data_IF_862947632028
#
_entry.id   IF_862947632028
#
_cell.length_a   1.000
_cell.length_b   1.000
_cell.length_c   1.000
_cell.angle_alpha   90.00
_cell.angle_beta   90.00
_cell.angle_gamma   90.00
#
_symmetry.space_group_name_H-M   'P 1'
#
loop_
_entity.id
_entity.type
_entity.pdbx_description
1 polymer ?
#
# COMPACT_ATOMS: atom_id res chain seq x y z
N UNK A 1 -10.05 -10.25 -31.61
CA UNK A 1 -9.36 -9.35 -30.20
C UNK A 1 -8.12 -9.30 -30.36
N UNK A 2 -7.14 -9.68 -31.66
CA UNK A 2 -5.96 -10.22 -32.26
C UNK A 2 -5.41 -9.17 -33.24
N UNK A 3 -5.28 -7.64 -32.87
CA UNK A 3 -4.64 -6.79 -33.50
C UNK A 3 -3.36 -6.44 -33.46
N UNK A 4 -2.33 -6.99 -33.90
CA UNK A 4 -1.14 -6.72 -33.29
C UNK A 4 -0.77 -4.91 -33.89
N UNK A 5 -1.13 -4.51 -32.42
CA UNK A 5 -0.30 -2.86 -33.02
C UNK A 5 0.89 -2.75 -33.73
N UNK A 6 0.34 -2.00 -34.62
CA UNK A 6 1.48 -1.39 -36.02
C UNK A 6 3.15 -1.22 -35.06
N UNK A 7 4.19 -1.53 -35.63
CA UNK A 7 4.98 -1.93 -34.64
C UNK A 7 5.62 -0.33 -34.38
N UNK A 8 5.14 0.84 -35.08
CA UNK A 8 5.75 2.05 -34.40
C UNK A 8 4.41 2.48 -33.14
N UNK A 9 3.21 2.01 -33.11
CA UNK A 9 2.46 1.81 -32.62
C UNK A 9 2.49 1.44 -31.31
N UNK A 10 3.39 0.04 -31.35
CA UNK A 10 3.53 -0.67 -30.21
C UNK A 10 4.77 0.20 -29.39
N UNK A 11 5.86 1.17 -30.33
CA UNK A 11 6.88 1.47 -29.78
C UNK A 11 6.59 2.91 -28.82
N UNK A 12 5.65 3.79 -29.45
CA UNK A 12 4.89 4.89 -28.91
C UNK A 12 4.05 4.54 -27.41
N UNK A 13 3.31 3.06 -27.78
CA UNK A 13 2.68 3.02 -26.21
C UNK A 13 3.78 2.11 -25.66
N UNK A 14 4.66 1.98 -25.73
CA UNK A 14 5.41 1.51 -24.86
C UNK A 14 6.53 2.82 -24.15
N UNK A 15 6.68 3.39 -25.05
CA UNK A 15 7.43 4.69 -24.33
C UNK A 15 6.43 5.74 -23.47
N UNK A 16 5.33 5.86 -23.95
CA UNK A 16 4.06 5.77 -23.14
C UNK A 16 4.07 5.26 -21.49
N UNK A 17 4.30 4.18 -21.44
CA UNK A 17 4.28 3.65 -20.52
C UNK A 17 5.39 3.37 -19.40
N UNK A 18 6.64 3.83 -19.91
CA UNK A 18 8.02 3.19 -19.79
C UNK A 18 8.35 2.34 -19.66
N UNK A 19 7.99 1.48 -20.61
CA UNK A 19 8.14 0.38 -20.65
C UNK A 19 9.17 -0.44 -21.89
N UNK A 20 9.55 0.66 -22.83
CA UNK A 20 10.68 0.86 -23.42
C UNK A 20 11.49 -0.86 -24.14
N UNK A 21 12.35 -0.73 -22.79
CA UNK A 21 13.14 -2.02 -22.58
C UNK A 21 12.23 -3.29 -22.47
N UNK A 22 10.81 -3.38 -22.49
CA UNK A 22 10.19 -4.50 -22.09
C UNK A 22 9.88 -5.20 -23.33
N UNK A 23 10.19 -6.72 -23.35
CA UNK A 23 10.21 -7.38 -24.75
C UNK A 23 8.80 -7.87 -24.89
N UNK A 24 7.88 -7.84 -25.97
CA UNK A 24 6.92 -8.37 -26.47
C UNK A 24 6.82 -9.56 -25.85
N UNK A 25 7.79 -10.50 -25.75
CA UNK A 25 7.82 -11.81 -25.37
C UNK A 25 7.81 -11.83 -23.84
N UNK A 26 7.97 -10.89 -22.88
CA UNK A 26 8.15 -10.84 -21.48
C UNK A 26 6.16 -10.50 -21.37
N UNK A 27 5.54 -9.41 -22.11
CA UNK A 27 4.29 -9.12 -21.89
C UNK A 27 3.34 -10.18 -22.60
N UNK A 28 3.40 -10.69 -23.41
CA UNK A 28 2.96 -12.10 -24.02
C UNK A 28 3.05 -13.45 -22.55
N UNK A 29 3.99 -13.53 -22.17
CA UNK A 29 4.40 -14.82 -21.07
C UNK A 29 3.49 -14.29 -19.81
N UNK A 30 3.33 -12.69 -19.27
CA UNK A 30 2.68 -12.11 -18.01
C UNK A 30 0.66 -11.96 -18.35
N UNK A 31 0.88 -12.57 -20.04
CA UNK A 31 -0.36 -11.94 -20.11
C UNK A 31 -0.63 -10.22 -20.75
N UNK A 32 -0.07 -9.73 -20.54
CA UNK A 32 -0.34 -8.07 -20.63
C UNK A 32 -0.51 -7.54 -21.87
N UNK A 33 -1.42 -7.03 -21.91
CA UNK A 33 -1.92 -6.46 -23.28
C UNK A 33 -2.72 -4.71 -23.60
N UNK A 34 -2.52 -4.42 -24.25
CA UNK A 34 -2.97 -3.10 -24.72
C UNK A 34 -4.53 -2.90 -25.29
N UNK A 35 -5.01 -2.13 -25.06
CA UNK A 35 -6.63 -2.07 -24.88
C UNK A 35 -6.62 -0.78 -25.88
N UNK A 36 -6.55 -0.76 -26.75
CA UNK A 36 -6.87 0.77 -27.94
C UNK A 36 -8.20 1.76 -27.59
N UNK A 37 -9.44 0.89 -27.43
CA UNK A 37 -10.63 1.72 -26.92
C UNK A 37 -10.44 2.26 -25.59
N UNK A 38 -9.45 1.58 -24.63
CA UNK A 38 -9.67 2.31 -23.17
C UNK A 38 -8.37 3.20 -23.32
N UNK A 39 -7.49 3.20 -24.29
CA UNK A 39 -5.86 3.68 -23.97
C UNK A 39 -5.10 3.04 -22.64
N UNK A 40 -5.62 1.77 -22.13
CA UNK A 40 -4.91 1.25 -21.02
C UNK A 40 -4.09 0.00 -21.42
N UNK A 41 -3.47 -0.01 -20.37
CA UNK A 41 -2.42 -1.06 -20.55
C UNK A 41 -3.23 -2.10 -19.50
N UNK A 42 -3.33 -3.44 -19.82
CA UNK A 42 -4.31 -4.67 -19.16
C UNK A 42 -3.35 -5.47 -18.57
N UNK A 43 -3.75 -5.65 -17.36
CA UNK A 43 -2.75 -6.45 -16.24
C UNK A 43 -4.01 -7.99 -15.79
N UNK A 44 -3.36 -9.03 -16.71
CA UNK A 44 -4.88 -10.32 -16.08
C UNK A 44 -4.66 -10.87 -14.80
N UNK A 45 -5.34 -11.25 -14.00
CA UNK A 45 -5.19 -11.67 -12.78
C UNK A 45 -5.69 -13.07 -12.85
N UNK A 46 -4.75 -13.97 -12.62
CA UNK A 46 -4.93 -15.79 -13.74
C UNK A 46 -4.92 -16.11 -12.06
N UNK A 47 -5.84 -17.36 -11.75
CA UNK A 47 -5.55 -18.43 -10.87
C UNK A 47 -4.44 -19.00 -11.18
N UNK A 48 -3.82 -19.31 -9.78
CA UNK A 48 -2.66 -20.38 -9.84
C UNK A 48 -3.00 -21.92 -9.92
N UNK A 49 -3.84 -21.96 -9.91
CA UNK A 49 -4.59 -23.74 -10.15
C UNK A 49 -4.82 -24.14 -11.54
N UNK A 50 -5.58 -22.94 -12.08
CA UNK A 50 -6.21 -23.48 -13.55
C UNK A 50 -6.49 -22.51 -14.58
N UNK A 51 -5.34 -21.38 -14.19
CA UNK A 51 -4.91 -20.26 -15.30
C UNK A 51 -6.54 -19.20 -15.64
N UNK A 52 -7.46 -19.55 -15.01
CA UNK A 52 -8.21 -18.82 -15.32
C UNK A 52 -8.12 -17.39 -14.97
N UNK A 53 -8.99 -16.49 -15.81
CA UNK A 53 -9.18 -15.58 -15.71
C UNK A 53 -9.84 -14.64 -13.99
N UNK A 54 -9.41 -14.10 -13.06
CA UNK A 54 -10.33 -14.09 -12.00
C UNK A 54 -10.46 -12.30 -11.57
N UNK A 55 -9.57 -11.77 -12.74
CA UNK A 55 -9.93 -10.01 -12.79
C UNK A 55 -8.59 -9.29 -13.88
N UNK A 56 -8.92 -8.10 -13.77
CA UNK A 56 -8.31 -7.53 -14.67
C UNK A 56 -7.92 -6.16 -14.11
N UNK A 57 -6.27 -5.82 -13.86
CA UNK A 57 -6.17 -4.28 -13.70
C UNK A 57 -5.65 -3.60 -14.78
N UNK A 58 -6.18 -2.47 -14.86
CA UNK A 58 -6.07 -1.65 -16.23
C UNK A 58 -5.62 -0.41 -15.56
N UNK A 59 -4.48 0.12 -16.34
CA UNK A 59 -3.41 1.19 -16.06
C UNK A 59 -3.64 1.95 -17.58
N UNK A 60 -4.46 3.32 -17.05
CA UNK A 60 -4.27 4.45 -18.32
C UNK A 60 -3.18 5.66 -17.58
N UNK A 61 -2.49 5.61 -19.08
CA UNK A 61 -1.82 6.78 -18.51
C UNK A 61 -2.53 8.15 -19.25
N UNK A 62 -2.25 8.89 -18.45
CA UNK A 62 -2.97 10.36 -18.68
C UNK A 62 -1.67 11.39 -19.00
N UNK A 63 -1.72 12.34 -19.67
CA UNK A 63 -0.80 13.91 -19.67
C UNK A 63 -1.64 14.73 -18.81
N UNK A 64 -0.66 15.40 -18.03
CA UNK A 64 -1.99 16.59 -17.44
C UNK A 64 -0.23 17.61 -17.52
N UNK A 65 -0.43 18.71 -18.00
CA UNK A 65 0.64 19.84 -18.04
C UNK A 65 1.83 19.43 -18.63
N UNK A 66 2.79 18.71 -17.46
CA UNK A 66 4.21 17.91 -18.11
C UNK A 66 4.41 16.92 -17.52
N UNK A 67 3.49 15.95 -16.54
CA UNK A 67 3.70 15.35 -16.41
C UNK A 67 2.70 13.64 -16.39
N UNK A 68 3.44 12.33 -16.64
CA UNK A 68 2.53 11.21 -16.88
C UNK A 68 1.51 10.76 -15.49
N UNK A 69 0.44 10.53 -15.70
CA UNK A 69 -0.59 10.50 -14.36
C UNK A 69 -0.51 9.04 -15.12
N UNK A 70 -0.51 8.32 -13.66
CA UNK A 70 -1.34 6.75 -14.19
C UNK A 70 -2.26 6.66 -13.73
N UNK A 71 -3.51 6.16 -14.06
CA UNK A 71 -4.82 6.01 -13.50
C UNK A 71 -5.47 4.25 -13.40
N UNK A 72 -5.05 3.86 -12.35
CA UNK A 72 -5.56 2.76 -11.98
C UNK A 72 -7.09 2.03 -12.05
N UNK A 73 -7.60 1.27 -12.21
CA UNK A 73 -8.50 0.90 -12.39
C UNK A 73 -8.69 -0.72 -12.47
N UNK A 74 -9.66 -1.36 -10.93
CA UNK A 74 -9.66 -3.06 -11.14
C UNK A 74 -11.02 -3.81 -11.09
N UNK A 75 -10.79 -4.61 -12.11
CA UNK A 75 -12.16 -5.26 -12.29
C UNK A 75 -11.71 -6.67 -11.54
N UNK A 76 -12.98 -7.24 -10.56
CA UNK A 76 -14.05 -7.36 -9.59
C UNK A 76 -13.22 -6.03 -8.90
N UNK A 77 -14.13 -5.37 -7.96
CA UNK A 77 -13.63 -4.70 -7.34
C UNK A 77 -12.41 -5.18 -6.11
N UNK A 78 -11.87 -4.37 -5.26
CA UNK A 78 -10.31 -5.07 -5.06
C UNK A 78 -10.72 -5.88 -3.61
N UNK A 79 -11.89 -5.55 -2.60
CA UNK A 79 -12.06 -6.30 -1.54
C UNK A 79 -12.61 -7.72 -1.85
N UNK A 80 -12.52 -8.03 -3.11
CA UNK A 80 -13.07 -9.48 -4.20
C UNK A 80 -12.18 -10.38 -4.19
N UNK A 81 -10.93 -9.62 -4.36
CA UNK A 81 -9.40 -10.38 -4.92
C UNK A 81 -8.41 -10.46 -3.79
N UNK A 82 -7.79 -12.06 -3.97
CA UNK A 82 -6.77 -12.12 -2.88
C UNK A 82 -5.84 -13.17 -4.18
N UNK A 83 -5.33 -12.66 -4.99
CA UNK A 83 -4.41 -13.40 -5.41
C UNK A 83 -3.05 -11.67 -6.11
N UNK A 84 -2.04 -12.56 -6.42
CA UNK A 84 -0.78 -12.05 -6.78
C UNK A 84 -0.46 -11.90 -8.06
N UNK A 85 -0.27 -11.08 -8.96
CA UNK A 85 0.06 -10.72 -10.37
C UNK A 85 1.77 -11.59 -10.21
N UNK A 86 1.64 -12.01 -11.67
CA UNK A 86 3.15 -13.09 -12.31
C UNK A 86 2.94 -14.54 -11.52
N UNK A 87 2.30 -15.21 -10.97
CA UNK A 87 1.92 -16.48 -10.42
C UNK A 87 1.80 -17.56 -11.92
N UNK A 88 1.43 -17.53 -12.49
CA UNK A 88 1.52 -18.62 -13.73
C UNK A 88 2.85 -18.52 -14.47
N UNK A 89 3.75 -17.70 -14.78
CA UNK A 89 4.78 -18.31 -15.18
C UNK A 89 5.87 -18.55 -13.86
N UNK A 90 5.35 -18.90 -12.64
CA UNK A 90 6.31 -19.62 -11.97
C UNK A 90 5.87 -21.20 -11.81
N UNK A 91 7.48 -21.45 -11.80
CA UNK A 91 7.25 -22.94 -12.22
C UNK A 91 7.40 -23.73 -10.23
N UNK A 92 6.86 -24.92 -10.87
CA UNK A 92 7.08 -25.91 -9.10
C UNK A 92 8.67 -26.13 -8.60
N UNK A 93 9.64 -25.52 -10.03
CA UNK A 93 11.06 -25.58 -9.12
C UNK A 93 11.48 -24.52 -8.55
N UNK A 94 10.74 -23.56 -8.77
CA UNK A 94 11.23 -22.08 -8.11
C UNK A 94 10.87 -22.16 -6.57
N UNK A 95 12.54 -22.15 -5.72
CA UNK A 95 12.52 -22.37 -4.57
C UNK A 95 12.72 -20.90 -3.77
N UNK A 96 13.11 -19.72 -4.81
CA UNK A 96 13.08 -18.40 -4.19
C UNK A 96 12.42 -17.12 -4.90
N UNK A 97 11.93 -16.38 -4.24
CA UNK A 97 10.92 -15.48 -5.15
C UNK A 97 11.02 -13.89 -4.77
N UNK A 98 11.03 -13.25 -5.66
CA UNK A 98 10.95 -11.51 -5.34
C UNK A 98 9.79 -11.10 -5.64
N UNK A 99 8.99 -10.22 -4.71
CA UNK A 99 8.01 -9.48 -3.82
C UNK A 99 8.14 -8.28 -4.68
N UNK A 100 7.32 -7.68 -5.26
CA UNK A 100 7.32 -6.10 -6.13
C UNK A 100 6.04 -5.47 -5.62
N UNK A 101 6.15 -4.63 -5.37
CA UNK A 101 4.65 -3.41 -5.28
C UNK A 101 4.08 -3.55 -6.41
N UNK A 102 4.60 -3.63 -7.94
CA UNK A 102 3.93 -3.01 -9.08
C UNK A 102 4.37 -3.74 -10.19
N UNK A 103 3.29 -4.36 -10.66
CA UNK A 103 2.69 -5.48 -12.10
C UNK A 103 4.30 -5.44 -12.79
N UNK A 104 4.19 -3.70 -13.27
CA UNK A 104 5.74 -3.36 -14.39
C UNK A 104 6.97 -4.30 -13.73
N UNK A 105 7.41 -3.85 -12.65
CA UNK A 105 8.53 -4.21 -11.65
C UNK A 105 8.74 -5.49 -11.65
N UNK A 106 7.97 -6.72 -11.57
CA UNK A 106 7.67 -8.23 -11.49
C UNK A 106 8.31 -8.41 -13.21
N UNK A 107 7.67 -7.98 -13.76
CA UNK A 107 8.16 -8.18 -15.54
C UNK A 107 9.43 -7.91 -15.64
N UNK A 108 9.75 -6.55 -15.33
CA UNK A 108 11.59 -6.08 -15.25
C UNK A 108 12.04 -7.16 -14.64
N UNK A 109 11.98 -7.29 -13.36
CA UNK A 109 12.88 -8.93 -12.92
C UNK A 109 13.33 -10.14 -13.49
N UNK A 110 11.64 -10.26 -13.85
CA UNK A 110 11.16 -12.17 -14.90
C UNK A 110 12.40 -11.64 -15.85
N UNK A 111 12.23 -10.27 -16.62
CA UNK A 111 13.19 -10.29 -17.90
C UNK A 111 14.45 -10.37 -17.55
N UNK A 112 15.00 -9.41 -16.85
CA UNK A 112 16.27 -9.03 -16.94
C UNK A 112 17.41 -9.94 -16.01
N UNK A 113 16.29 -10.74 -14.98
CA UNK A 113 17.03 -11.71 -13.90
C UNK A 113 16.72 -13.21 -14.56
N UNK A 114 15.66 -13.41 -14.98
CA UNK A 114 15.31 -14.80 -14.82
C UNK A 114 15.00 -15.10 -13.51
N UNK A 115 14.27 -14.60 -12.75
CA UNK A 115 13.67 -14.71 -11.46
C UNK A 115 12.35 -15.23 -10.95
N UNK A 116 12.09 -16.12 -10.51
CA UNK A 116 10.43 -15.92 -10.41
C UNK A 116 9.96 -14.65 -9.43
N UNK A 117 9.01 -13.88 -10.13
CA UNK A 117 8.31 -12.71 -9.53
C UNK A 117 7.12 -12.26 -9.10
N UNK A 118 6.44 -11.98 -8.43
CA UNK A 118 4.62 -10.99 -8.19
C UNK A 118 5.11 -10.00 -7.84
N UNK A 119 3.39 -9.69 -8.14
CA UNK A 119 3.37 -8.19 -7.47
C UNK A 119 2.33 -8.14 -7.00
N UNK A 120 2.06 -7.32 -5.93
CA UNK A 120 1.26 -7.14 -5.10
C UNK A 120 -0.21 -6.56 -5.29
N UNK A 121 -1.09 -6.87 -5.25
CA UNK A 121 -2.89 -6.29 -5.80
C UNK A 121 -2.69 -4.82 -5.42
N UNK A 122 -2.19 -4.51 -4.18
CA UNK A 122 -2.31 -3.28 -3.39
C UNK A 122 -1.01 -2.30 -3.14
N UNK A 123 0.29 -2.99 -3.34
CA UNK A 123 1.12 -2.25 -3.84
C UNK A 123 2.08 -2.49 -2.32
N UNK A 124 2.50 -1.38 -1.45
CA UNK A 124 3.45 -1.71 -0.38
C UNK A 124 2.45 -1.45 0.40
N UNK A 125 0.99 -1.25 0.20
CA UNK A 125 -0.34 -0.36 1.10
C UNK A 125 -0.52 -1.60 2.43
N UNK A 126 -0.49 -3.06 1.69
CA UNK A 126 -1.02 -4.16 2.91
C UNK A 126 -0.87 -5.23 1.89
N UNK A 127 -0.27 -6.02 2.62
CA UNK A 127 -0.24 -7.77 2.27
C UNK A 127 -1.38 -8.46 3.32
N UNK A 128 -2.48 -8.72 2.88
CA UNK A 128 -3.51 -9.67 3.23
C UNK A 128 -3.04 -10.86 3.51
N UNK A 129 -3.35 -11.39 4.41
CA UNK A 129 -3.15 -12.86 5.52
C UNK A 129 -3.09 -14.25 4.01
N UNK A 130 -4.70 -13.51 2.99
CA UNK A 130 -4.61 -14.62 2.62
C UNK A 130 -3.67 -15.02 0.95
N UNK A 131 -2.64 -13.97 1.13
CA UNK A 131 -1.99 -14.28 0.05
C UNK A 131 -0.66 -14.99 0.78
N UNK A 132 -0.42 -15.04 2.03
CA UNK A 132 0.29 -15.84 2.18
C UNK A 132 1.20 -17.51 1.88
N UNK A 133 -0.48 -18.14 2.02
CA UNK A 133 -0.56 -19.47 1.64
C UNK A 133 0.62 -19.47 0.29
N UNK A 134 0.11 -18.89 -0.61
CA UNK A 134 0.41 -18.63 -2.07
C UNK A 134 2.40 -18.28 -2.12
N UNK A 135 3.10 -17.41 -0.96
CA UNK A 135 4.17 -17.39 -0.57
C UNK A 135 4.83 -18.15 0.68
N UNK A 136 4.28 -19.26 1.23
CA UNK A 136 4.61 -20.02 2.20
C UNK A 136 5.32 -21.36 1.59
N UNK A 137 5.27 -21.70 0.48
CA UNK A 137 5.88 -22.48 -0.72
C UNK A 137 7.46 -22.17 -0.90
N UNK A 138 8.06 -20.89 -1.41
CA UNK A 138 9.69 -20.34 -1.48
C UNK A 138 10.00 -20.36 -0.06
N UNK A 139 11.26 -21.16 -0.32
CA UNK A 139 12.08 -21.15 0.83
C UNK A 139 13.06 -19.79 1.27
N UNK A 140 13.04 -19.06 0.35
CA UNK A 140 13.50 -17.39 0.41
C UNK A 140 12.86 -16.66 -0.33
N UNK A 141 12.44 -15.55 0.02
CA UNK A 141 11.98 -14.46 -0.20
C UNK A 141 12.46 -12.66 -0.12
N UNK A 142 12.73 -12.45 -1.33
CA UNK A 142 13.62 -10.89 -1.20
C UNK A 142 12.24 -9.84 -1.76
N UNK A 143 12.43 -8.89 -0.69
CA UNK A 143 11.27 -7.80 -1.10
C UNK A 143 11.61 -6.66 -1.34
N UNK A 144 11.40 -6.05 -2.78
CA UNK A 144 11.35 -5.00 -3.31
C UNK A 144 10.46 -4.16 -4.05
N UNK A 145 9.94 -3.55 -2.68
CA UNK A 145 8.86 -2.92 -3.00
C UNK A 145 8.58 -1.60 -3.86
N UNK A 146 9.55 -0.87 -3.62
CA UNK A 146 9.47 0.11 -4.52
C UNK A 146 10.93 1.15 -3.98
N UNK A 147 10.92 2.22 -3.96
CA UNK A 147 12.49 3.35 -4.00
C UNK A 147 11.88 4.36 -2.69
N UNK A 148 10.87 4.50 -2.40
CA UNK A 148 10.93 5.23 -0.97
C UNK A 148 10.94 4.59 0.39
N UNK A 149 11.12 5.19 1.26
CA UNK A 149 11.01 4.79 2.77
C UNK A 149 9.99 4.18 3.16
N UNK A 150 9.03 4.64 2.52
CA UNK A 150 7.65 3.95 2.70
C UNK A 150 7.44 2.54 2.17
N UNK A 151 7.94 2.57 1.00
CA UNK A 151 7.89 1.03 1.24
C UNK A 151 8.90 -0.23 1.56
N UNK A 152 10.05 0.46 1.88
CA UNK A 152 11.21 -0.09 3.30
C UNK A 152 10.31 -0.10 4.48
N UNK A 153 9.73 0.25 4.74
CA UNK A 153 9.10 0.63 6.49
C UNK A 153 7.99 -0.62 5.86
N UNK A 154 7.17 -0.66 4.65
CA UNK A 154 6.29 -1.70 4.44
C UNK A 154 6.90 -3.24 4.45
N UNK A 155 7.99 -3.60 3.63
CA UNK A 155 9.02 -4.54 3.54
C UNK A 155 8.98 -4.85 4.66
N UNK A 156 10.04 -4.21 5.56
CA UNK A 156 10.15 -4.67 7.26
C UNK A 156 8.56 -5.12 7.49
N UNK A 157 7.36 -4.85 8.07
CA UNK A 157 6.25 -5.12 7.70
C UNK A 157 5.46 -6.41 7.45
N UNK A 158 5.90 -6.84 6.07
CA UNK A 158 5.71 -8.04 5.49
C UNK A 158 6.82 -9.08 5.92
N UNK A 159 8.04 -8.73 5.76
CA UNK A 159 9.00 -9.59 5.97
C UNK A 159 8.09 -10.56 7.90
N UNK A 160 7.89 -9.54 8.71
CA UNK A 160 7.28 -9.73 9.88
C UNK A 160 5.99 -11.01 9.71
N UNK A 161 5.14 -10.98 8.93
CA UNK A 161 4.35 -11.82 8.64
C UNK A 161 4.92 -13.00 7.73
N UNK A 162 5.87 -12.96 6.62
CA UNK A 162 6.59 -13.47 6.05
C UNK A 162 7.24 -14.76 6.80
N UNK A 163 8.02 -14.82 8.08
CA UNK A 163 8.98 -15.33 8.83
C UNK A 163 10.26 -14.38 8.36
N UNK A 164 10.55 -13.95 9.49
CA UNK A 164 12.09 -12.77 9.13
C UNK A 164 13.42 -14.04 8.41
N UNK A 165 13.39 -15.09 9.12
CA UNK A 165 14.57 -15.86 8.82
C UNK A 165 14.97 -16.51 7.02
N UNK A 166 13.48 -16.06 6.26
CA UNK A 166 13.65 -16.46 5.32
C UNK A 166 13.46 -15.02 4.32
N UNK A 167 13.52 -14.38 5.08
CA UNK A 167 13.02 -12.64 4.31
C UNK A 167 14.60 -11.59 4.03
N UNK A 168 14.66 -11.26 2.73
CA UNK A 168 15.57 -10.44 2.59
C UNK A 168 15.15 -9.45 1.96
N UNK A 169 15.50 -7.82 2.25
CA UNK A 169 15.18 -6.56 1.78
C UNK A 169 15.92 -5.95 0.84
N UNK A 170 15.60 -5.15 -0.18
CA UNK A 170 16.02 -4.59 -0.90
C UNK A 170 16.11 -2.95 -0.50
N UNK A 171 17.60 -2.04 -1.00
CA UNK A 171 17.26 -1.02 0.19
C UNK A 171 16.98 0.22 -0.88
N UNK A 172 15.37 0.95 -0.45
CA UNK A 172 16.19 2.49 -1.00
C UNK A 172 17.53 3.11 -1.43
N UNK A 173 17.34 3.45 -2.68
CA UNK A 173 18.48 4.77 -2.63
C UNK A 173 18.81 4.81 -4.10
N UNK A 174 19.45 5.32 -4.67
CA UNK A 174 19.90 6.22 -5.92
C UNK A 174 20.67 5.16 -6.53
N UNK A 175 21.17 4.06 -6.22
CA UNK A 175 22.11 3.13 -6.94
C UNK A 175 20.94 1.89 -6.53
N UNK A 176 20.03 1.93 -6.15
CA UNK A 176 19.02 0.61 -5.82
C UNK A 176 17.36 1.25 -6.35
N UNK A 177 17.01 1.87 -7.43
CA UNK A 177 15.67 2.34 -7.91
C UNK A 177 14.75 0.90 -7.97
N UNK A 178 13.55 1.57 -8.08
CA UNK A 178 12.64 0.59 -8.04
C UNK A 178 12.88 -0.47 -9.28
N UNK A 179 12.72 -1.64 -9.77
CA UNK A 179 12.90 -2.84 -10.55
C UNK A 179 13.14 -2.45 -12.06
N UNK A 180 12.19 -1.62 -12.57
CA UNK A 180 11.16 -1.34 -14.39
C UNK A 180 12.43 -0.10 -14.16
N UNK A 181 12.92 0.77 -13.05
CA UNK A 181 13.87 2.23 -13.67
C UNK A 181 14.84 1.49 -13.42
N UNK A 182 15.78 0.60 -12.66
CA UNK A 182 16.77 -0.11 -12.54
C UNK A 182 17.26 -0.94 -14.27
N UNK A 183 16.09 -1.44 -14.66
CA UNK A 183 16.02 -1.68 -16.04
C UNK A 183 16.38 -0.49 -16.56
N UNK A 184 15.67 0.31 -16.79
CA UNK A 184 15.86 1.67 -18.07
C UNK A 184 17.24 2.09 -17.65
N UNK A 185 17.77 2.39 -17.02
CA UNK A 185 19.25 2.37 -16.25
C UNK A 185 20.45 1.80 -16.84
N UNK A 186 20.06 0.44 -17.14
CA UNK A 186 21.07 -0.30 -17.69
C UNK A 186 21.32 -0.84 -16.35
N UNK A 187 21.12 -1.11 -15.11
CA UNK A 187 21.36 -1.13 -13.96
C UNK A 187 21.40 -2.71 -13.72
N UNK A 188 22.55 -3.48 -13.45
CA UNK A 188 22.61 -4.97 -12.86
C UNK A 188 21.78 -5.69 -12.17
N UNK A 189 20.21 -5.92 -12.06
CA UNK A 189 19.30 -6.27 -11.52
C UNK A 189 19.69 -7.68 -10.38
N UNK A 190 20.38 -8.68 -10.81
CA UNK A 190 21.07 -10.14 -10.51
C UNK A 190 22.08 -9.03 -9.25
N UNK A 191 22.43 -7.92 -9.61
CA UNK A 191 23.92 -7.73 -8.15
C UNK A 191 22.98 -6.73 -7.01
N UNK A 192 21.64 -6.41 -7.69
CA UNK A 192 21.00 -5.80 -6.31
C UNK A 192 20.34 -6.36 -5.65
N UNK A 193 19.79 -7.67 -6.37
CA UNK A 193 19.20 -8.78 -5.58
C UNK A 193 20.42 -9.59 -4.99
N UNK A 194 21.47 -9.71 -5.03
CA UNK A 194 22.63 -10.22 -4.25
C UNK A 194 23.07 -9.39 -3.28
N UNK A 195 22.86 -7.89 -2.92
CA UNK A 195 23.19 -7.12 -2.21
C UNK A 195 21.78 -6.94 -0.55
N UNK A 196 20.73 -7.68 -1.18
CA UNK A 196 19.41 -7.13 -0.27
C UNK A 196 19.76 -7.64 1.07
N UNK A 197 19.08 -7.23 1.76
CA UNK A 197 20.41 -7.25 3.07
C UNK A 197 19.35 -8.22 3.70
N UNK A 198 19.59 -9.29 4.76
CA UNK A 198 19.03 -10.25 5.81
C UNK A 198 17.67 -9.43 6.72
N UNK A 199 16.50 -10.08 7.01
CA UNK A 199 15.39 -9.08 7.23
C UNK A 199 15.80 -9.38 9.45
N UNK A 200 16.99 -10.37 9.43
CA UNK A 200 17.13 -10.61 10.55
C UNK A 200 18.57 -9.85 11.65
N UNK A 201 17.85 -9.33 13.01
CA UNK A 201 18.10 -9.80 14.18
C UNK A 201 17.48 -8.72 15.20
N UNK A 202 17.45 -9.74 16.26
CA UNK A 202 16.60 -9.68 17.75
C UNK A 202 16.90 -8.78 18.54
N UNK A 203 16.94 -7.58 19.09
CA UNK A 203 16.66 -6.83 20.45
C UNK A 203 18.24 -6.14 20.79
N UNK A 204 18.89 -6.44 19.70
CA UNK A 204 20.79 -5.45 19.89
C UNK A 204 21.19 -5.12 18.59
N UNK A 205 21.30 -4.18 18.52
CA UNK A 205 21.89 -3.88 17.16
C UNK A 205 23.54 -2.80 17.10
N UNK A 206 24.38 -2.69 17.00
CA UNK A 206 26.00 -2.06 16.80
C UNK A 206 25.31 -0.56 16.21
N UNK A 207 26.02 0.11 16.52
CA UNK A 207 26.17 1.80 15.41
C UNK A 207 26.46 0.74 13.94
N UNK A 208 27.64 0.14 14.23
CA UNK A 208 28.38 -0.40 12.74
C UNK A 208 27.54 -0.91 11.61
N UNK A 209 26.08 -1.69 12.45
CA UNK A 209 24.81 -2.06 11.81
C UNK A 209 24.02 -1.20 10.94
N UNK A 210 24.13 0.13 12.38
CA UNK A 210 23.21 0.98 11.61
C UNK A 210 23.32 2.08 11.22
N UNK A 211 24.57 2.31 10.85
CA UNK A 211 25.26 3.54 10.49
C UNK A 211 25.02 3.80 8.80
N UNK A 212 24.48 2.64 8.12
CA UNK A 212 23.90 2.76 6.84
C UNK A 212 22.95 3.33 6.72
N UNK A 213 21.62 2.67 7.50
CA UNK A 213 20.31 2.77 7.80
C UNK A 213 20.45 4.57 8.34
N UNK A 214 20.94 4.60 9.39
CA UNK A 214 21.32 6.38 9.90
C UNK A 214 21.39 7.53 8.67
N UNK A 215 23.02 6.64 8.63
CA UNK A 215 22.59 8.01 6.97
C UNK A 215 21.94 7.75 5.60
N UNK A 216 21.07 6.92 5.64
CA UNK A 216 19.73 6.83 4.80
C UNK A 216 18.78 8.10 5.40
N UNK A 217 18.39 8.18 6.57
CA UNK A 217 17.52 9.02 7.26
C UNK A 217 18.04 10.24 7.08
N UNK A 218 19.39 10.81 7.32
CA UNK A 218 19.88 11.79 7.16
C UNK A 218 19.85 12.39 5.61
N UNK A 219 20.22 10.96 4.88
CA UNK A 219 19.56 11.75 3.74
C UNK A 219 18.50 11.89 3.05
N UNK A 220 17.79 11.62 3.72
CA UNK A 220 16.33 11.44 3.06
C UNK A 220 15.51 12.16 4.23
N UNK A 221 15.69 13.10 4.55
CA UNK A 221 15.20 13.96 5.71
C UNK A 221 13.91 14.09 5.51
N UNK A 222 13.56 14.54 4.62
CA UNK A 222 11.90 14.73 4.10
C UNK A 222 11.45 13.94 4.23
N UNK A 223 11.63 12.28 3.86
CA UNK A 223 10.63 11.24 3.88
C UNK A 223 10.63 10.78 5.37
N UNK A 224 11.37 11.31 6.07
CA UNK A 224 11.85 10.67 7.55
C UNK A 224 10.83 11.79 8.37
N UNK A 225 10.92 12.98 7.65
CA UNK A 225 9.66 14.15 8.82
C UNK A 225 8.25 13.83 9.11
N UNK A 226 8.00 12.34 8.36
CA UNK A 226 6.63 11.82 8.60
C UNK A 226 5.58 11.86 7.31
N UNK A 227 3.94 11.84 7.01
CA UNK A 227 3.23 11.76 6.15
C UNK A 227 2.68 13.76 6.47
N UNK A 228 3.26 14.35 5.44
CA UNK A 228 2.55 15.90 5.26
C UNK A 228 1.28 15.70 5.13
N UNK A 229 0.27 16.19 5.63
CA UNK A 229 -1.15 16.27 5.16
C UNK A 229 -1.23 17.76 4.35
N UNK A 230 -1.80 16.53 2.98
CA UNK A 230 -2.13 17.51 1.89
C UNK A 230 -3.25 19.13 2.19
N UNK A 231 -4.18 18.33 2.84
CA UNK A 231 -5.49 19.52 3.08
C UNK A 231 -4.88 20.69 4.67
N UNK A 232 -3.92 20.14 5.13
CA UNK A 232 -3.51 20.69 6.16
C UNK A 232 -1.92 21.40 6.00
N UNK A 233 -1.34 21.92 5.01
CA UNK A 233 -0.14 23.06 5.36
C UNK A 233 0.38 23.21 6.38
N UNK A 234 -0.48 24.58 7.11
CA UNK A 234 0.05 25.20 8.12
C UNK A 234 0.54 23.78 9.46
N UNK A 235 -0.20 22.88 9.71
CA UNK A 235 -0.46 21.65 10.30
C UNK A 235 0.99 21.53 10.17
N UNK A 236 1.63 20.89 9.32
CA UNK A 236 2.86 20.54 8.24
C UNK A 236 3.78 21.55 8.81
N UNK A 237 4.02 22.50 8.68
CA UNK A 237 4.87 23.59 9.61
C UNK A 237 5.39 23.48 10.82
N UNK A 238 4.04 23.04 11.62
CA UNK A 238 4.04 22.70 13.46
C UNK A 238 4.48 20.90 13.62
N UNK A 239 3.67 20.84 12.53
CA UNK A 239 3.94 19.19 13.67
C UNK A 239 4.76 18.67 12.96
N UNK A 240 5.27 19.18 11.25
CA UNK A 240 6.08 17.99 10.47
C UNK A 240 5.52 17.03 9.41
N UNK A 241 4.59 16.87 9.82
CA UNK A 241 3.85 15.43 9.52
C UNK A 241 3.21 14.58 10.56
N UNK A 242 2.50 13.69 10.11
CA UNK A 242 2.03 12.05 10.64
C UNK A 242 2.97 11.37 11.04
N UNK A 243 4.17 11.08 11.90
CA UNK A 243 5.02 9.76 12.00
C UNK A 243 4.48 8.55 13.07
N UNK A 244 4.85 8.08 12.64
CA UNK A 244 4.70 6.53 13.18
C UNK A 244 5.22 6.11 14.58
N UNK A 245 4.86 5.68 15.03
CA UNK A 245 4.97 5.57 17.07
C UNK A 245 4.72 6.38 17.76
N UNK A 246 3.72 7.71 17.61
CA UNK A 246 4.04 8.77 17.88
C UNK A 246 2.29 8.57 18.08
N UNK A 247 2.27 8.74 19.61
CA UNK A 247 0.70 8.89 20.17
C UNK A 247 0.11 10.65 20.45
N UNK A 248 -0.81 11.01 19.57
CA UNK A 248 -0.87 12.50 19.44
C UNK A 248 -2.21 12.19 20.52
N UNK A 249 -2.41 13.22 21.52
CA UNK A 249 -3.70 13.68 22.32
C UNK A 249 -4.48 14.48 21.64
N UNK A 250 -5.22 14.82 20.86
CA UNK A 250 -6.56 15.89 20.64
C UNK A 250 -7.13 16.21 21.56
N UNK A 251 -7.30 17.18 22.14
CA UNK A 251 -8.15 17.66 23.23
C UNK A 251 -9.29 19.20 23.08
N UNK A 252 -10.28 19.59 23.52
CA UNK A 252 -11.18 20.54 23.49
C UNK A 252 -11.89 20.58 24.34
N UNK A 253 -13.55 21.47 23.88
CA UNK A 253 -14.84 21.03 25.22
C UNK A 253 -15.72 20.25 23.84
N UNK A 254 -16.43 19.88 24.28
CA UNK A 254 -17.57 19.46 23.70
C UNK A 254 -18.36 20.25 22.70
N UNK A 255 -18.75 19.76 21.29
CA UNK A 255 -19.27 20.47 20.13
C UNK A 255 -18.17 21.59 19.28
N UNK A 256 -17.07 21.34 19.63
CA UNK A 256 -15.61 22.46 19.25
C UNK A 256 -15.11 21.68 18.09
N UNK A 257 -16.17 20.86 17.55
CA UNK A 257 -15.99 20.10 16.36
C UNK A 257 -14.61 19.36 15.96
N UNK A 258 -13.99 18.87 17.57
CA UNK A 258 -12.69 17.57 17.40
C UNK A 258 -13.36 16.30 16.24
N UNK A 259 -14.57 15.49 16.65
CA UNK A 259 -14.85 14.45 15.95
C UNK A 259 -14.39 14.71 14.10
N UNK A 260 -15.21 15.99 13.85
CA UNK A 260 -14.76 16.40 12.48
C UNK A 260 -13.61 16.99 12.14
N UNK A 261 -12.64 17.55 12.81
CA UNK A 261 -11.76 17.54 12.55
C UNK A 261 -10.98 16.44 12.26
N UNK A 262 -10.64 15.47 13.11
CA UNK A 262 -9.74 14.24 13.13
C UNK A 262 -10.47 13.19 12.07
N UNK A 263 -11.48 13.24 11.69
CA UNK A 263 -12.10 12.60 10.43
C UNK A 263 -11.46 12.97 9.46
N UNK A 264 -11.51 14.52 9.33
CA UNK A 264 -10.89 15.24 7.94
C UNK A 264 -9.37 15.14 8.01
N UNK A 265 -8.45 14.68 8.73
CA UNK A 265 -7.38 14.42 9.27
C UNK A 265 -6.95 13.03 8.91
N UNK A 266 -7.71 12.11 9.50
CA UNK A 266 -7.46 11.03 9.29
C UNK A 266 -8.01 10.38 7.47
N UNK A 267 -9.27 11.31 7.36
CA UNK A 267 -9.28 10.99 5.70
C UNK A 267 -7.78 11.62 4.73
N UNK A 268 -7.74 12.56 5.26
CA UNK A 268 -6.23 12.99 4.42
C UNK A 268 -5.19 11.69 4.09
N UNK A 269 -4.75 11.38 5.30
CA UNK A 269 -4.09 10.19 5.16
C UNK A 269 -4.42 8.92 4.82
N UNK A 270 -5.84 8.59 5.04
CA UNK A 270 -5.94 7.50 3.95
C UNK A 270 -5.73 7.31 3.12
N UNK A 271 -6.47 8.82 2.22
CA UNK A 271 -6.08 9.41 0.52
C UNK A 271 -4.88 8.89 0.25
N UNK A 272 -3.83 9.17 0.90
CA UNK A 272 -2.59 9.06 0.71
C UNK A 272 -2.36 7.80 1.00
N UNK A 273 -3.07 6.65 1.44
CA UNK A 273 -2.75 5.35 1.39
C UNK A 273 -2.19 4.77 3.08
N UNK A 274 -2.37 5.52 3.81
CA UNK A 274 -2.36 4.73 5.13
C UNK A 274 -3.28 4.55 5.51
N UNK A 275 -3.10 3.11 5.77
CA UNK A 275 -4.15 1.75 6.50
C UNK A 275 -4.71 2.51 8.08
N UNK A 276 -5.63 2.99 7.78
CA UNK A 276 -6.13 3.63 9.34
C UNK A 276 -7.52 2.84 10.10
N UNK A 277 -7.26 2.52 11.19
CA UNK A 277 -8.49 2.19 11.77
C UNK A 277 -9.30 2.99 12.58
N UNK A 278 -10.16 2.98 12.44
CA UNK A 278 -11.62 4.21 13.50
C UNK A 278 -11.89 3.54 14.84
N UNK A 279 -12.04 3.64 16.13
CA UNK A 279 -12.47 2.86 16.84
C UNK A 279 -13.51 4.08 17.18
N UNK A 280 -15.18 4.03 17.04
CA UNK A 280 -15.90 5.55 17.37
C UNK A 280 -16.37 4.92 18.28
N UNK A 281 -15.92 5.07 20.02
CA UNK A 281 -17.05 5.14 20.84
C UNK A 281 -18.28 6.04 21.20
N UNK A 282 -18.54 7.68 20.29
CA UNK A 282 -19.11 7.84 20.95
C UNK A 282 -20.45 7.95 19.89
N UNK A 283 -20.28 8.24 18.71
CA UNK A 283 -20.82 8.60 17.15
C UNK A 283 -21.15 6.16 16.61
N UNK A 284 -22.04 6.58 16.28
CA UNK A 284 -21.87 4.74 15.19
C UNK A 284 -21.37 5.65 13.83
N UNK A 285 -21.10 3.94 13.56
CA UNK A 285 -19.87 3.97 12.19
C UNK A 285 -20.55 4.60 11.27
N UNK A 286 -22.39 4.32 10.88
CA UNK A 286 -22.87 4.82 9.91
C UNK A 286 -22.65 6.33 9.96
N UNK A 287 -22.79 7.32 11.21
CA UNK A 287 -22.98 8.63 11.15
C UNK A 287 -21.25 9.13 11.24
N UNK A 288 -20.54 8.13 11.46
CA UNK A 288 -18.93 8.75 11.11
C UNK A 288 -18.55 8.49 9.50
N UNK A 289 -19.16 7.05 9.25
CA UNK A 289 -18.95 7.35 7.16
C UNK A 289 -19.58 8.57 6.69
N UNK A 290 -20.75 8.65 7.04
CA UNK A 290 -21.58 9.65 6.25
C UNK A 290 -20.90 10.87 6.51
N UNK A 291 -20.14 11.19 7.95
CA UNK A 291 -19.84 12.24 7.48
C UNK A 291 -17.84 12.75 6.79
N UNK A 292 -16.93 11.45 6.62
CA UNK A 292 -16.16 11.20 6.08
C UNK A 292 -16.39 11.21 4.62
N UNK A 293 -17.52 10.34 4.28
CA UNK A 293 -17.45 10.49 2.35
C UNK A 293 -18.27 12.13 2.23
N UNK A 294 -19.08 12.89 3.48
CA UNK A 294 -19.55 13.95 2.78
C UNK A 294 -17.51 15.05 2.50
N UNK A 295 -17.01 14.58 3.60
CA UNK A 295 -15.85 15.30 3.76
C UNK A 295 -14.79 14.80 2.27
N UNK A 296 -15.25 13.75 2.04
CA UNK A 296 -14.39 13.23 0.69
C UNK A 296 -14.71 13.54 -0.09
N UNK A 297 -16.14 13.57 -0.61
CA UNK A 297 -16.47 14.30 -1.86
C UNK A 297 -16.20 15.86 -1.79
N UNK A 298 -15.93 16.48 -0.70
CA UNK A 298 -16.00 18.09 -0.42
C UNK A 298 -17.34 18.94 -0.85
N UNK A 299 -18.31 17.92 -1.26
CA UNK A 299 -20.14 18.75 -1.48
C UNK A 299 -20.55 17.96 -0.50
N UNK A 300 -22.50 18.54 -0.37
CA UNK A 300 -23.17 18.31 0.49
C UNK A 300 -23.87 16.87 -0.14
N UNK A 301 -23.57 15.74 0.40
CA UNK A 301 -23.99 14.41 -0.61
C UNK A 301 -25.86 14.43 -0.74
N UNK A 302 -25.89 15.03 0.78
CA UNK A 302 -27.71 15.21 0.78
C UNK A 302 -28.07 15.81 -0.31
N UNK A 303 -27.83 16.86 -0.63
CA UNK A 303 -28.44 17.88 -1.83
C UNK A 303 -28.46 17.24 -3.19
N UNK A 304 -27.24 15.82 -3.69
CA UNK A 304 -26.66 15.25 -4.80
C UNK A 304 -26.74 13.53 -4.39
N UNK A 305 -27.68 13.01 -4.08
CA UNK A 305 -27.68 11.78 -4.07
C UNK A 305 -27.63 11.04 -5.24
N UNK A 306 -27.68 11.42 -6.12
CA UNK A 306 -27.28 10.58 -7.68
C UNK A 306 -26.04 10.61 -7.72
N UNK A 307 -25.01 11.63 -7.12
CA UNK A 307 -23.54 11.37 -6.78
C UNK A 307 -23.12 10.20 -5.58
N UNK A 308 -23.90 9.35 -5.03
CA UNK A 308 -24.09 8.95 -3.82
C UNK A 308 -22.92 7.68 -4.26
N UNK A 309 -23.17 7.11 -5.44
CA UNK A 309 -22.82 5.75 -5.73
C UNK A 309 -21.38 5.53 -5.96
N UNK A 310 -21.52 6.81 -7.10
CA UNK A 310 -19.66 7.25 -7.62
C UNK A 310 -18.85 7.24 -6.39
N UNK A 311 -19.58 8.55 -5.35
CA UNK A 311 -18.37 8.38 -4.35
C UNK A 311 -18.59 7.38 -3.16
N UNK A 312 -19.16 6.66 -3.10
CA UNK A 312 -19.23 5.70 -2.15
C UNK A 312 -18.66 4.48 -2.52
N UNK A 313 -18.32 4.45 -4.22
CA UNK A 313 -17.85 3.60 -4.72
C UNK A 313 -15.84 4.19 -4.57
N UNK A 314 -15.76 5.32 -4.57
CA UNK A 314 -14.25 5.85 -4.62
C UNK A 314 -14.17 6.13 -3.22
N UNK A 315 -14.96 5.97 -2.26
CA UNK A 315 -14.58 5.52 -0.69
C UNK A 315 -14.39 4.60 -0.12
N UNK A 316 -14.72 3.74 -1.11
CA UNK A 316 -14.45 2.12 -0.50
C UNK A 316 -12.95 1.47 -0.94
N UNK A 317 -12.40 2.29 -2.01
CA UNK A 317 -11.07 1.90 -2.43
C UNK A 317 -10.12 2.84 -1.05
N UNK A 318 -10.17 3.28 -0.22
CA UNK A 318 -9.49 3.99 0.95
C UNK A 318 -9.25 2.84 1.79
N UNK A 319 -7.90 2.74 2.45
CA UNK A 319 -7.77 2.20 3.35
C UNK A 319 -7.87 2.10 4.79
N UNK A 320 -9.61 2.46 4.71
CA UNK A 320 -9.73 2.76 5.86
C UNK A 320 -10.98 1.55 6.62
N UNK A 321 -10.36 1.41 7.81
CA UNK A 321 -11.31 0.88 8.92
C UNK A 321 -11.55 0.59 10.01
N UNK A 322 -13.58 0.37 10.40
CA UNK A 322 -13.94 0.79 11.23
C UNK A 322 -13.94 -0.63 12.63
N UNK A 323 -13.90 -0.11 13.67
CA UNK A 323 -13.95 -1.28 14.85
C UNK A 323 -15.99 -0.95 15.40
N UNK A 324 -16.35 -2.05 15.40
CA UNK A 324 -17.56 -2.41 16.07
C UNK A 324 -18.40 -2.05 17.17
N UNK A 325 -17.13 -1.74 17.75
CA UNK A 325 -17.55 -1.14 19.24
C UNK A 325 -18.68 0.27 19.82
N UNK A 326 -19.40 0.30 20.43
CA UNK A 326 -19.43 1.42 20.74
C UNK A 326 -19.78 1.44 22.26
N UNK A 327 -19.69 2.62 23.11
CA UNK A 327 -20.01 2.68 24.33
C UNK A 327 -18.93 2.17 25.49
N UNK A 328 -18.39 2.24 26.55
CA UNK A 328 -17.93 1.82 27.39
C UNK A 328 -17.76 -0.09 27.00
N UNK A 329 -16.37 -0.09 26.65
CA UNK A 329 -15.56 -1.08 26.21
C UNK A 329 -14.28 -2.05 27.44
N UNK A 330 -14.05 -3.08 27.07
CA UNK A 330 -12.84 -3.34 28.29
C UNK A 330 -11.80 -3.07 27.67
N UNK A 331 -10.74 -2.40 28.13
CA UNK A 331 -9.59 -2.12 27.06
C UNK A 331 -8.47 -3.07 26.41
N UNK A 332 -8.37 -4.13 27.03
CA UNK A 332 -8.08 -5.58 26.84
C UNK A 332 -8.65 -5.84 25.20
N UNK A 333 -9.54 -5.89 25.22
CA UNK A 333 -10.55 -6.39 23.68
C UNK A 333 -10.40 -5.17 23.05
N UNK A 334 -10.34 -3.90 23.03
CA UNK A 334 -10.26 -3.09 22.42
C UNK A 334 -8.63 -3.32 21.97
N UNK A 335 -7.38 -2.98 22.96
CA UNK A 335 -6.02 -3.51 22.52
C UNK A 335 -6.00 -4.43 21.43
N UNK A 336 -6.26 -6.20 21.62
CA UNK A 336 -6.54 -6.78 21.04
C UNK A 336 -6.95 -6.84 19.69
N UNK A 337 -7.60 -6.18 19.31
CA UNK A 337 -8.83 -5.86 18.55
C UNK A 337 -7.84 -4.98 17.31
N UNK A 338 -6.97 -3.80 17.66
CA UNK A 338 -6.16 -3.38 17.28
C UNK A 338 -5.23 -3.98 16.87
N UNK A 339 -4.67 -5.33 17.73
CA UNK A 339 -3.61 -6.02 17.12
C UNK A 339 -3.81 -6.49 16.17
N UNK A 340 -4.99 -7.60 16.03
CA UNK A 340 -5.70 -8.15 15.52
C UNK A 340 -5.72 -7.22 13.95
N UNK A 341 -6.14 -6.03 13.50
CA UNK A 341 -6.25 -5.05 12.86
C UNK A 341 -5.10 -4.73 12.34
N UNK A 342 -4.05 -4.49 13.08
CA UNK A 342 -2.80 -4.58 12.39
C UNK A 342 -2.23 -5.56 11.72
N UNK A 343 -2.42 -6.98 12.33
CA UNK A 343 -1.82 -7.91 11.65
C UNK A 343 -2.82 -8.16 10.47
N UNK A 344 -4.27 -8.23 10.07
CA UNK A 344 -5.07 -8.83 9.26
C UNK A 344 -4.73 -7.68 7.94
N UNK A 345 -4.57 -6.34 8.67
CA UNK A 345 -4.90 -5.22 7.47
C UNK A 345 -3.59 -4.29 7.31
N UNK A 346 -2.99 -4.83 7.96
CA UNK A 346 -1.52 -3.74 7.66
C UNK A 346 -1.60 -2.62 8.51
N UNK A 347 -2.50 -2.01 9.60
CA UNK A 347 -2.80 -0.82 10.04
C UNK A 347 -1.43 0.13 10.26
N UNK A 348 -1.05 0.90 10.25
CA UNK A 348 -0.21 1.85 10.65
C UNK A 348 -1.04 2.87 11.54
N UNK A 349 -2.31 3.51 11.15
CA UNK A 349 -2.47 4.75 12.27
C UNK A 349 -3.84 4.19 12.63
N UNK A 350 -4.50 4.52 13.94
CA UNK A 350 -5.70 4.24 14.67
C UNK A 350 -5.70 5.35 15.40
N UNK A 351 -7.20 5.46 15.30
CA UNK A 351 -7.74 6.96 15.97
C UNK A 351 -9.00 6.44 16.80
N UNK A 352 -8.84 7.15 17.99
CA UNK A 352 -10.05 6.08 19.73
C UNK A 352 -10.47 7.35 19.55
N UNK A 353 -11.79 7.60 19.40
CA UNK A 353 -12.70 8.81 19.65
C UNK A 353 -14.02 8.21 19.98
N UNK A 354 -14.54 8.66 21.32
CA UNK A 354 -14.03 9.32 22.39
C UNK A 354 -13.68 8.06 23.35
N UNK A 355 -12.12 8.61 24.36
CA UNK A 355 -11.58 7.91 25.62
C UNK A 355 -12.08 7.83 27.02
N UNK A 356 -12.58 8.60 26.55
CA UNK A 356 -13.75 8.90 28.02
C UNK A 356 -14.90 7.53 27.95
N UNK A 357 -15.87 7.78 26.56
CA UNK A 357 -16.41 6.56 26.68
C UNK A 357 -16.32 5.43 26.51
N UNK A 358 -14.94 5.06 26.16
CA UNK A 358 -14.02 3.97 25.47
C UNK A 358 -14.04 3.48 27.37
N UNK A 359 -13.54 3.64 28.27
CA UNK A 359 -13.20 3.55 29.72
C UNK A 359 -14.17 3.52 30.12
N UNK A 360 -15.68 4.26 30.13
CA UNK A 360 -17.12 4.14 30.78
C UNK A 360 -16.60 5.09 32.43
N UNK A 361 -17.56 5.40 32.70
CA UNK A 361 -17.38 5.75 34.31
C UNK A 361 -17.05 5.35 35.17
N UNK A 362 -15.99 4.23 35.41
CA UNK A 362 -15.78 3.80 36.18
C UNK A 362 -14.64 4.59 37.03
N UNK A 363 -15.54 4.92 38.12
CA UNK A 363 -14.43 5.60 39.33
C UNK A 363 -13.09 5.22 39.50
N UNK A 364 -12.40 6.03 39.08
CA UNK A 364 -10.93 6.47 39.72
C UNK A 364 -11.12 6.32 41.09
N UNK A 365 -11.47 5.20 42.15
CA UNK A 365 -11.12 4.75 43.09
C UNK A 365 -9.18 5.42 43.36
N UNK A 366 -9.21 6.85 43.61
CA UNK A 366 -8.05 7.44 44.05
C UNK A 366 -7.72 6.59 45.47
N UNK A 367 -6.85 5.54 44.74
CA UNK A 367 -5.68 4.49 45.66
C UNK A 367 -4.96 6.03 46.56
N UNK A 368 -5.39 5.80 47.79
CA UNK A 368 -4.59 7.00 49.04
C UNK A 368 -2.97 6.39 48.70
#
# INVERSE_FOLDING_TARGET
LWELLDEEETNKTKAMFGISLVTNATLKRFGVRYLRTAKSLVFPWFSPRDASLKGLKLMRAEKKEDATVYVEETLPRLDSYRNLFGLPPIGRRDTELVLTGWELDAMALHQAAGVASVALPRGATCLPPALLPYLEQFKRITLWLGEDLRSWEAAKLFARKLNLKRCSLVRPGDLQPRPLDALNQGLNLTKILRAALPASHKSIVSFRQLREEVFGELVNTEQVAGIKWARFPELNKLLKGHRRGELTVFTGPTGSGKTTFISEYALDLCMQGVCTLWGSFEISNIRLAKIMLTQFAAQRLEEQLELYDEWADRFEDLPLYFMTFRGQQNIKTVIDTMQHAVYMYDITHVVVDNLQFMMGHEHLSSDR
#
